data_IF_579266591965
#
_entry.id   IF_579266591965
#
_cell.length_a   1.000
_cell.length_b   1.000
_cell.length_c   1.000
_cell.angle_alpha   90.00
_cell.angle_beta   90.00
_cell.angle_gamma   90.00
#
_symmetry.space_group_name_H-M   'P 1'
#
loop_
_entity.id
_entity.type
_entity.pdbx_description
1 polymer ?
#
# COMPACT_ATOMS: atom_id res chain seq x y z
N UNK A 1 -17.06 2.04 -18.00
CA UNK A 1 -17.56 2.67 -16.86
C UNK A 1 -16.40 2.27 -15.45
N UNK A 2 -15.66 3.74 -15.34
CA UNK A 2 -15.12 3.49 -14.45
C UNK A 2 -15.69 3.42 -12.95
N UNK A 3 -15.30 2.52 -12.27
CA UNK A 3 -15.95 2.19 -10.90
C UNK A 3 -14.87 2.95 -10.15
N UNK A 4 -14.64 4.27 -9.67
CA UNK A 4 -13.97 4.55 -8.12
C UNK A 4 -14.14 3.48 -6.88
N UNK A 5 -12.93 3.00 -6.54
CA UNK A 5 -12.83 2.46 -5.37
C UNK A 5 -13.36 3.11 -4.12
N UNK A 6 -14.76 3.39 -3.62
CA UNK A 6 -14.78 4.13 -2.32
C UNK A 6 -14.13 3.48 -1.45
N UNK A 7 -13.06 2.98 -0.68
CA UNK A 7 -13.02 2.33 0.01
C UNK A 7 -12.21 2.72 1.31
N UNK A 8 -13.11 3.59 1.74
CA UNK A 8 -12.83 4.25 2.95
C UNK A 8 -12.16 3.42 4.01
N UNK A 9 -10.74 3.27 4.50
CA UNK A 9 -10.43 2.65 5.59
C UNK A 9 -10.18 3.58 6.56
N UNK A 10 -10.79 3.39 8.14
CA UNK A 10 -10.22 4.29 8.54
C UNK A 10 -8.65 4.26 9.68
N UNK A 11 -7.74 5.20 9.26
CA UNK A 11 -6.83 5.42 9.58
C UNK A 11 -6.78 6.17 10.45
N UNK A 12 -5.71 6.20 11.57
CA UNK A 12 -4.85 7.11 12.13
C UNK A 12 -4.44 8.13 12.56
N UNK A 13 -3.26 6.95 11.51
CA UNK A 13 -2.25 8.43 11.02
C UNK A 13 -1.58 7.47 9.51
N UNK A 14 -1.46 8.61 8.56
CA UNK A 14 -0.74 8.19 7.43
C UNK A 14 0.82 8.89 7.39
N UNK A 15 1.80 8.07 7.03
CA UNK A 15 3.08 8.87 6.49
C UNK A 15 3.61 8.25 5.12
N UNK A 16 4.21 9.18 4.28
CA UNK A 16 4.72 8.79 3.27
C UNK A 16 6.33 9.12 3.98
N UNK A 17 7.02 8.13 3.63
CA UNK A 17 8.62 7.92 3.81
C UNK A 17 9.39 7.87 2.53
N UNK A 18 9.80 9.17 2.15
CA UNK A 18 10.88 9.21 1.03
C UNK A 18 11.66 8.29 0.92
N UNK A 19 12.10 7.20 -0.12
CA UNK A 19 12.66 6.07 -0.41
C UNK A 19 13.57 6.19 -1.46
N UNK A 20 14.96 5.85 -1.83
CA UNK A 20 15.42 5.97 -2.78
C UNK A 20 16.05 4.10 -3.58
N UNK A 21 15.94 5.01 -4.51
CA UNK A 21 16.53 2.86 -5.98
C UNK A 21 15.18 2.65 -6.31
N UNK A 22 14.03 3.58 -6.31
CA UNK A 22 13.12 2.82 -6.77
C UNK A 22 11.82 2.19 -6.17
N UNK A 23 12.21 2.08 -4.75
CA UNK A 23 11.75 0.93 -3.39
C UNK A 23 10.35 1.83 -3.33
N UNK A 24 9.27 0.74 -3.21
CA UNK A 24 8.05 1.25 -2.91
C UNK A 24 7.18 -0.07 -2.05
N UNK A 25 7.49 0.02 -0.89
CA UNK A 25 7.58 -0.29 0.55
C UNK A 25 6.22 0.13 1.03
N UNK A 26 5.08 -0.80 1.62
CA UNK A 26 4.03 -0.77 2.73
C UNK A 26 4.27 -0.91 3.83
N UNK A 27 4.05 -0.49 4.74
CA UNK A 27 3.87 -0.79 6.12
C UNK A 27 2.58 -0.59 6.85
N UNK A 28 1.91 -1.68 7.63
CA UNK A 28 0.67 -1.32 8.23
C UNK A 28 1.56 -1.65 10.08
N UNK A 29 0.97 -0.26 11.11
CA UNK A 29 1.93 -0.63 12.14
C UNK A 29 3.30 -0.90 12.72
N UNK A 30 4.25 -0.80 11.59
CA UNK A 30 5.29 -1.68 11.45
C UNK A 30 5.78 -2.63 11.13
N UNK A 31 4.87 -3.16 10.52
CA UNK A 31 4.76 -4.62 9.88
C UNK A 31 5.02 -4.53 8.39
N UNK A 32 5.57 -4.61 7.23
CA UNK A 32 5.73 -5.28 5.80
C UNK A 32 4.63 -5.46 5.27
N UNK A 33 4.00 -5.22 4.43
CA UNK A 33 2.66 -6.12 3.84
C UNK A 33 2.67 -6.14 2.89
N UNK A 34 3.67 -5.04 2.21
CA UNK A 34 4.03 -5.16 0.36
C UNK A 34 5.62 -4.93 0.40
N UNK A 35 6.45 -5.11 -0.62
CA UNK A 35 7.04 -4.42 -1.26
C UNK A 35 7.54 -4.50 -2.90
N UNK A 36 7.70 -3.66 -3.71
CA UNK A 36 7.66 -3.88 -5.30
C UNK A 36 8.56 -4.25 -5.81
N UNK A 37 10.08 -4.40 -4.76
CA UNK A 37 11.49 -5.38 -4.81
C UNK A 37 11.06 -6.62 -4.46
N UNK A 38 10.10 -7.34 -4.14
CA UNK A 38 9.84 -8.47 -3.14
C UNK A 38 8.89 -9.23 -4.44
N UNK A 39 8.07 -8.44 -4.63
CA UNK A 39 6.86 -8.73 -5.75
C UNK A 39 6.79 -8.56 -7.23
N UNK A 40 7.95 -7.67 -7.47
CA UNK A 40 8.58 -7.57 -9.27
C UNK A 40 7.55 -6.83 -10.13
N UNK A 41 6.81 -6.09 -9.28
CA UNK A 41 5.39 -5.41 -10.38
C UNK A 41 5.07 -4.14 -9.79
N UNK A 42 4.27 -2.75 -9.82
CA UNK A 42 3.71 -1.71 -9.13
C UNK A 42 2.83 -2.57 -8.54
N UNK A 43 2.58 -1.66 -7.23
CA UNK A 43 1.52 -2.09 -6.53
C UNK A 43 0.10 -1.76 -7.25
N UNK A 44 -0.40 -3.01 -6.73
CA UNK A 44 -1.79 -3.03 -7.57
C UNK A 44 -2.68 -2.07 -5.94
N UNK A 45 -3.43 -1.01 -6.47
CA UNK A 45 -3.97 -0.65 -5.48
C UNK A 45 -5.44 -1.45 -4.15
N UNK A 46 -5.92 -2.41 -5.24
CA UNK A 46 -6.86 -3.06 -4.74
C UNK A 46 -6.45 -3.87 -4.05
N UNK A 47 -4.96 -4.83 -4.26
CA UNK A 47 -4.76 -5.67 -3.55
C UNK A 47 -3.96 -5.03 -2.14
N UNK A 48 -3.35 -3.40 -2.29
CA UNK A 48 -2.93 -2.90 -1.17
C UNK A 48 -4.20 -2.95 -0.04
N UNK A 49 -5.23 -2.21 -0.42
CA UNK A 49 -6.54 -2.15 0.08
C UNK A 49 -6.72 -2.95 1.26
N UNK A 50 -6.92 -4.17 0.29
CA UNK A 50 -7.39 -5.58 1.16
C UNK A 50 -5.98 -6.23 2.18
N UNK A 51 -4.87 -5.66 1.90
CA UNK A 51 -3.91 -6.01 3.26
C UNK A 51 -4.15 -5.34 4.14
N UNK A 52 -4.57 -3.94 3.90
CA UNK A 52 -4.71 -2.79 5.01
C UNK A 52 -5.57 -3.34 6.12
N UNK A 53 -7.25 -4.13 5.49
CA UNK A 53 -7.70 -4.90 5.77
C UNK A 53 -7.84 -5.64 6.91
N UNK A 54 -6.86 -6.39 6.64
CA UNK A 54 -6.49 -8.13 7.32
C UNK A 54 -6.53 -7.81 9.01
#
# INVERSE_FOLDING_TARGET
MQVGLNTQHPVESFELVPAFGGVFDVYRDGEKIFSKKDEGDHADPSAIIRMLQK
#
